data_IF_668168836038
#
_entry.id   IF_668168836038
#
_cell.length_a   1.000
_cell.length_b   1.000
_cell.length_c   1.000
_cell.angle_alpha   90.00
_cell.angle_beta   90.00
_cell.angle_gamma   90.00
#
_symmetry.space_group_name_H-M   'P 1'
#
loop_
_entity.id
_entity.type
_entity.pdbx_description
1 polymer ?
#
# COMPACT_ATOMS: atom_id res chain seq x y z
N UNK A 1 34.66 -0.67 23.71
CA UNK A 1 33.64 -1.24 24.27
C UNK A 1 32.42 -1.32 23.34
N UNK A 2 31.90 -2.35 23.56
CA UNK A 2 31.41 -3.09 22.41
C UNK A 2 30.23 -1.98 21.89
N UNK A 3 29.46 -2.83 20.74
CA UNK A 3 28.50 -2.38 20.43
C UNK A 3 27.38 -2.91 20.87
N UNK A 4 25.73 -1.90 20.50
CA UNK A 4 24.54 -2.48 19.81
C UNK A 4 24.07 -1.24 19.12
N UNK A 5 23.38 -1.30 18.17
CA UNK A 5 22.72 -2.47 17.84
C UNK A 5 22.33 -2.17 16.40
N UNK A 6 22.50 -2.89 14.99
CA UNK A 6 21.56 -3.23 13.81
C UNK A 6 20.40 -4.48 14.05
N UNK A 7 19.46 -3.76 13.85
CA UNK A 7 18.36 -4.37 13.39
C UNK A 7 17.71 -4.36 12.48
N UNK A 8 18.41 -4.96 11.46
CA UNK A 8 17.72 -5.16 10.54
C UNK A 8 15.48 -5.85 10.70
N UNK A 9 15.26 -4.91 10.31
CA UNK A 9 13.71 -5.31 10.35
C UNK A 9 12.90 -6.10 8.90
N UNK A 10 12.86 -7.23 8.92
CA UNK A 10 12.28 -7.74 8.27
C UNK A 10 10.92 -7.57 8.44
N UNK A 11 10.36 -6.86 7.37
CA UNK A 11 8.56 -7.07 7.64
C UNK A 11 7.63 -6.82 8.40
N UNK A 12 7.87 -5.73 9.34
CA UNK A 12 7.62 -5.34 10.69
C UNK A 12 6.49 -4.08 10.03
N UNK A 13 5.17 -5.15 10.41
CA UNK A 13 3.67 -3.59 9.97
C UNK A 13 4.13 -2.84 11.40
N UNK A 14 4.20 -2.17 11.02
CA UNK A 14 3.91 -0.46 12.04
C UNK A 14 2.85 0.03 12.69
N UNK A 15 1.80 -1.50 13.36
CA UNK A 15 1.15 -0.64 13.94
C UNK A 15 0.92 0.11 14.92
N UNK A 16 0.76 1.26 15.01
CA UNK A 16 0.73 2.32 16.01
C UNK A 16 -1.04 2.51 16.73
N UNK A 17 -0.83 1.31 17.51
CA UNK A 17 -2.08 1.08 18.18
C UNK A 17 -2.13 2.43 19.23
N UNK A 18 -2.68 3.17 18.93
CA UNK A 18 -3.10 4.73 19.72
C UNK A 18 -4.02 5.12 19.02
N UNK A 19 -4.98 5.58 19.98
CA UNK A 19 -6.70 5.82 20.06
C UNK A 19 -6.96 6.90 19.10
N UNK A 20 -7.92 6.85 18.52
CA UNK A 20 -8.47 7.75 17.78
C UNK A 20 -7.62 8.95 16.85
N UNK A 21 -6.42 8.51 16.31
CA UNK A 21 -6.09 9.04 15.10
C UNK A 21 -6.47 8.02 14.15
N UNK A 22 -7.37 8.33 13.05
CA UNK A 22 -7.51 7.68 12.36
C UNK A 22 -5.98 6.88 11.31
N UNK A 23 -6.09 5.49 11.30
CA UNK A 23 -4.84 4.75 11.30
C UNK A 23 -4.96 4.89 9.61
N UNK A 24 -3.54 5.88 9.46
CA UNK A 24 -3.01 6.23 8.01
C UNK A 24 -2.55 4.92 7.26
N UNK A 25 -2.06 4.64 6.37
CA UNK A 25 -0.72 3.52 5.82
C UNK A 25 -0.88 4.19 4.57
N UNK A 26 0.17 3.65 3.72
CA UNK A 26 1.01 4.61 2.78
C UNK A 26 0.82 3.72 1.70
N UNK A 27 0.45 3.69 0.28
CA UNK A 27 0.63 3.11 -1.12
C UNK A 27 1.70 1.84 -1.12
N UNK A 28 3.01 2.32 -0.78
CA UNK A 28 3.85 1.36 -0.83
C UNK A 28 3.69 0.13 -0.20
N UNK A 29 3.52 0.64 1.15
CA UNK A 29 3.38 -0.43 2.41
C UNK A 29 1.90 -1.70 2.06
N UNK A 30 0.99 -0.87 1.31
CA UNK A 30 -0.28 -1.66 0.92
C UNK A 30 -0.17 -2.37 -0.49
N UNK A 31 0.78 -1.62 -1.73
CA UNK A 31 0.96 -2.91 -2.30
C UNK A 31 1.94 -3.54 -2.72
N UNK A 32 2.70 -3.50 -1.09
CA UNK A 32 3.52 -5.18 -1.34
C UNK A 32 2.30 -6.23 -0.50
N UNK A 33 1.75 -5.62 0.62
CA UNK A 33 0.87 -6.84 1.39
C UNK A 33 -0.10 -7.39 -0.23
N UNK A 34 -0.37 -6.41 -1.01
CA UNK A 34 -1.43 -6.83 -2.20
C UNK A 34 -0.41 -7.86 -3.07
N UNK A 35 0.55 -7.56 -3.59
CA UNK A 35 1.23 -7.87 -3.99
C UNK A 35 1.48 -9.36 -3.71
N UNK A 36 1.96 -9.70 -2.38
CA UNK A 36 2.54 -10.88 -1.72
C UNK A 36 0.96 -11.67 -1.84
N UNK A 37 -0.05 -11.33 -1.25
CA UNK A 37 -1.26 -12.15 -1.36
C UNK A 37 -1.44 -12.44 -3.09
N UNK A 38 -1.31 -11.91 -3.96
CA UNK A 38 -1.46 -12.22 -5.63
C UNK A 38 -0.39 -13.47 -5.65
N UNK A 39 1.07 -12.76 -5.01
CA UNK A 39 1.73 -14.10 -5.43
C UNK A 39 1.56 -15.29 -4.77
N UNK A 40 1.17 -15.39 -3.73
CA UNK A 40 0.15 -16.96 -2.97
C UNK A 40 -0.89 -17.50 -4.04
N UNK A 41 -1.71 -16.61 -4.77
CA UNK A 41 -2.68 -17.02 -5.74
C UNK A 41 -2.44 -17.29 -7.22
N UNK A 42 -0.93 -17.21 -7.28
CA UNK A 42 -0.66 -17.65 -8.42
C UNK A 42 -0.89 -16.18 -9.34
N UNK A 43 -1.01 -15.24 -9.21
CA UNK A 43 -1.38 -13.98 -9.71
C UNK A 43 -0.06 -12.87 -10.18
N UNK A 44 0.24 -12.41 -11.67
CA UNK A 44 0.91 -11.45 -11.52
C UNK A 44 0.70 -10.06 -10.65
N UNK A 45 2.18 -9.86 -10.46
CA UNK A 45 2.49 -8.66 -9.35
C UNK A 45 2.10 -7.14 -10.14
N UNK A 46 1.11 -6.20 -9.27
CA UNK A 46 0.98 -4.72 -9.38
C UNK A 46 2.01 -3.90 -9.87
N UNK A 47 1.87 -3.07 -10.88
CA UNK A 47 2.86 -1.97 -11.16
C UNK A 47 2.09 -1.15 -10.10
N UNK A 48 3.42 -0.02 -9.68
CA UNK A 48 2.96 0.91 -8.72
C UNK A 48 1.85 1.74 -9.16
N UNK A 49 2.11 2.51 -10.57
CA UNK A 49 1.67 3.51 -11.46
C UNK A 49 0.14 2.81 -11.65
N UNK A 50 -0.51 1.61 -11.92
CA UNK A 50 -1.28 0.81 -12.38
C UNK A 50 -2.02 0.70 -10.47
N UNK A 51 -1.26 0.85 -9.15
CA UNK A 51 -2.14 0.97 -8.00
C UNK A 51 -2.74 2.46 -7.87
N UNK A 52 -1.52 2.88 -8.18
CA UNK A 52 -2.00 4.35 -8.07
C UNK A 52 -3.07 4.76 -8.79
N UNK A 53 -3.23 4.55 -9.92
CA UNK A 53 -4.50 5.02 -10.54
C UNK A 53 -5.88 4.32 -10.13
N UNK A 54 -5.41 3.17 -9.73
CA UNK A 54 -6.18 2.71 -8.57
C UNK A 54 -6.95 3.06 -7.57
N UNK A 55 -6.01 3.41 -6.91
CA UNK A 55 -6.40 4.40 -5.69
C UNK A 55 -7.10 6.30 -6.23
N UNK A 56 -6.54 6.41 -7.06
CA UNK A 56 -7.36 7.41 -7.07
C UNK A 56 -8.75 7.25 -7.81
N UNK A 57 -9.14 6.19 -8.56
CA UNK A 57 -10.52 6.09 -8.85
C UNK A 57 -11.36 5.54 -7.61
N UNK A 58 -10.84 4.92 -7.29
CA UNK A 58 -11.66 4.64 -5.51
C UNK A 58 -12.13 5.73 -4.45
N UNK A 59 -10.99 6.43 -4.48
CA UNK A 59 -11.02 7.40 -3.61
C UNK A 59 -11.36 8.80 -4.43
N UNK A 60 -12.17 8.48 -5.07
CA UNK A 60 -12.38 9.93 -5.64
C UNK A 60 -13.57 10.91 -5.37
N UNK A 61 -13.59 11.64 -4.61
CA UNK A 61 -14.43 12.51 -3.92
C UNK A 61 -14.66 12.50 -2.67
N UNK A 62 -13.04 12.03 -2.08
CA UNK A 62 -12.48 11.67 -0.32
C UNK A 62 -11.16 12.22 -0.43
N UNK A 63 -11.09 12.67 0.70
CA UNK A 63 -9.57 13.14 1.35
C UNK A 63 -8.38 12.06 1.18
N UNK A 64 -7.57 12.41 0.62
CA UNK A 64 -6.25 11.68 0.58
C UNK A 64 -4.82 12.31 0.13
N UNK A 65 -3.63 12.15 0.11
CA UNK A 65 -2.98 12.41 0.34
C UNK A 65 -1.86 11.68 -1.08
N UNK A 66 -1.57 12.47 -1.97
CA UNK A 66 -0.51 12.28 -3.27
C UNK A 66 0.91 12.85 -3.44
N UNK A 67 1.65 11.78 -3.78
CA UNK A 67 3.20 12.58 -3.91
C UNK A 67 3.78 11.99 -4.96
N UNK A 68 3.97 12.64 -5.81
CA UNK A 68 4.15 12.54 -7.23
C UNK A 68 5.70 12.48 -7.32
N UNK A 69 6.38 11.66 -7.42
CA UNK A 69 8.22 12.14 -7.95
C UNK A 69 8.27 11.67 -9.43
N UNK A 70 9.10 12.58 -9.73
CA UNK A 70 9.96 12.40 -11.02
C UNK A 70 11.05 11.63 -10.95
N UNK A 71 11.38 10.66 -11.65
CA UNK A 71 12.26 9.93 -11.57
C UNK A 71 13.20 10.95 -12.51
N UNK A 72 14.69 10.03 -12.62
CA UNK A 72 15.87 10.95 -13.77
C UNK A 72 15.49 10.33 -15.26
N UNK A 73 14.83 9.18 -14.87
CA UNK A 73 14.67 8.76 -16.64
C UNK A 73 13.14 9.38 -17.51
N UNK A 74 12.64 10.65 -16.72
CA UNK A 74 11.41 11.08 -17.37
C UNK A 74 10.02 10.70 -16.77
N UNK A 75 10.32 9.28 -16.11
CA UNK A 75 9.07 8.89 -15.45
C UNK A 75 8.76 9.53 -14.36
N UNK A 76 6.95 9.49 -13.85
CA UNK A 76 6.70 10.05 -12.41
C UNK A 76 6.29 8.44 -11.90
N UNK A 77 6.50 8.56 -10.41
CA UNK A 77 6.06 7.27 -9.55
C UNK A 77 5.13 8.37 -8.65
N UNK A 78 3.75 7.57 -8.39
CA UNK A 78 3.43 8.18 -7.55
C UNK A 78 3.41 7.43 -6.02
N UNK A 79 3.01 8.20 -4.40
CA UNK A 79 3.06 7.49 -3.40
C UNK A 79 1.74 8.11 -2.83
N UNK A 80 0.69 7.49 -2.34
CA UNK A 80 -0.61 7.59 -1.53
C UNK A 80 -0.10 7.63 -0.07
N UNK A 81 -1.28 8.52 0.59
CA UNK A 81 -1.13 8.23 1.97
C UNK A 81 -3.24 8.27 2.15
N UNK A 82 -3.35 6.93 2.66
CA UNK A 82 -4.50 7.09 3.03
C UNK A 82 -5.56 6.41 4.27
N UNK A 83 -6.60 6.35 5.05
CA UNK A 83 -7.04 6.27 6.06
C UNK A 83 -6.88 4.56 5.47
N UNK A 84 -6.74 3.32 6.82
CA UNK A 84 -6.88 1.98 6.50
C UNK A 84 -8.31 1.78 5.79
N UNK A 85 -9.47 2.61 6.55
CA UNK A 85 -10.58 1.82 6.24
C UNK A 85 -10.77 2.33 4.34
N UNK A 86 -10.19 3.33 3.66
CA UNK A 86 -10.12 3.82 2.20
C UNK A 86 -9.05 2.40 1.64
N UNK A 87 -7.98 1.84 2.29
CA UNK A 87 -6.38 1.28 2.01
C UNK A 87 -8.05 -0.28 1.64
N UNK A 88 -8.76 -0.76 2.66
CA UNK A 88 -8.93 -1.98 2.63
C UNK A 88 -10.38 -2.00 1.60
N UNK A 89 -10.94 -0.61 1.24
CA UNK A 89 -11.90 -0.64 0.22
C UNK A 89 -11.09 -1.01 -1.42
N UNK A 90 -9.88 -0.08 -1.66
CA UNK A 90 -8.75 -0.43 -2.42
C UNK A 90 -8.88 -1.83 -3.01
N UNK A 91 -8.16 -2.09 -2.01
CA UNK A 91 -8.29 -3.95 -2.14
C UNK A 91 -9.08 -4.73 -2.35
N UNK A 92 -9.90 -4.81 -1.73
CA UNK A 92 -10.87 -5.09 -2.26
C UNK A 92 -11.94 -5.57 -3.50
N UNK A 93 -11.81 -3.63 -4.58
CA UNK A 93 -12.30 -4.18 -5.67
C UNK A 93 -11.09 -4.08 -6.70
N UNK A 94 -10.10 -4.55 -6.15
CA UNK A 94 -8.82 -5.54 -6.90
C UNK A 94 -8.87 -6.70 -6.71
N UNK A 95 -10.37 -7.31 -7.55
CA UNK A 95 -10.34 -8.25 -7.81
C UNK A 95 -10.17 -9.49 -7.57
N UNK A 96 -8.93 -9.56 -6.76
CA UNK A 96 -8.20 -11.36 -6.16
C UNK A 96 -8.70 -11.68 -5.13
N UNK A 97 -9.40 -10.66 -4.18
CA UNK A 97 -9.21 -11.30 -2.82
C UNK A 97 -10.82 -12.04 -2.00
N UNK A 98 -11.75 -11.65 -3.23
CA UNK A 98 -12.73 -12.42 -3.65
C UNK A 98 -13.24 -13.63 -3.79
N UNK A 99 -12.07 -13.84 -4.65
CA UNK A 99 -12.27 -15.47 -5.41
C UNK A 99 -11.73 -16.63 -4.57
N UNK A 100 -11.39 -16.86 -3.24
CA UNK A 100 -11.01 -17.60 -2.65
C UNK A 100 -12.62 -18.39 -1.84
N UNK A 101 -13.71 -17.57 -2.24
CA UNK A 101 -15.06 -18.26 -1.74
C UNK A 101 -16.02 -18.71 -2.47
N UNK A 102 -15.35 -19.71 -3.94
CA UNK A 102 -15.99 -20.38 -4.53
C UNK A 102 -16.02 -21.53 -4.82
#
# INVERSE_FOLDING_TARGET
MADKTNLITSGGVVTHMGTNQELAIDSDTLLQMVNEARKECGEKPIRNNDFIARIKDELEGEDYEIFVVQNLNNTTSGKAVMRVSQAIRVVARSKVVLRSLT
#
